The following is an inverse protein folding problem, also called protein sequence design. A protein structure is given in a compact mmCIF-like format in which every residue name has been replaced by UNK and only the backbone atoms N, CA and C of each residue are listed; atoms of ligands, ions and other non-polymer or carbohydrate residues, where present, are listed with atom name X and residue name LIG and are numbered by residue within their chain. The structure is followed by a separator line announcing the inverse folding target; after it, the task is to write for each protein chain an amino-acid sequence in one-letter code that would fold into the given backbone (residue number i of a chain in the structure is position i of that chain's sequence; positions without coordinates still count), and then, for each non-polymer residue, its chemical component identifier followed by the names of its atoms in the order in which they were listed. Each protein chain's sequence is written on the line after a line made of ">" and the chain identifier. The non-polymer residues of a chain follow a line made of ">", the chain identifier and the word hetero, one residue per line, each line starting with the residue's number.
data_IF_876501715071
#
_entry.id   IF_876501715071
#
_cell.length_a   1.000
_cell.length_b   1.000
_cell.length_c   1.000
_cell.angle_alpha   90.00
_cell.angle_beta   90.00
_cell.angle_gamma   90.00
#
_symmetry.space_group_name_H-M   'P 1'
#
loop_
_entity.id
_entity.type
_entity.pdbx_description
1 polymer ?
#
# COMPACT_ATOMS: atom_id res chain seq x y z
N UNK A 1 17.36 -0.15 18.02
CA UNK A 1 16.52 -0.47 17.26
C UNK A 1 16.41 -1.92 18.04
N UNK A 2 15.79 -2.48 18.20
CA UNK A 2 15.21 -3.89 18.49
C UNK A 2 15.90 -4.93 17.29
N UNK A 3 17.01 -5.83 17.63
CA UNK A 3 17.21 -6.59 16.39
C UNK A 3 16.81 -7.59 15.63
N UNK A 4 15.00 -7.76 16.08
CA UNK A 4 13.58 -7.99 14.92
C UNK A 4 13.58 -7.12 14.35
N UNK A 5 13.83 -5.62 14.48
CA UNK A 5 13.58 -4.61 13.60
C UNK A 5 14.37 -4.22 12.32
N UNK A 6 15.70 -4.30 13.30
CA UNK A 6 16.81 -4.56 11.82
C UNK A 6 16.78 -5.79 11.05
N UNK A 7 16.50 -6.78 11.47
CA UNK A 7 15.81 -7.59 10.42
C UNK A 7 14.95 -7.54 9.55
N UNK A 8 13.51 -6.58 9.87
CA UNK A 8 12.69 -6.55 8.79
C UNK A 8 13.25 -5.42 8.08
N UNK A 9 13.79 -3.93 8.85
CA UNK A 9 14.78 -3.24 7.55
C UNK A 9 15.49 -3.77 6.78
N UNK A 10 16.33 -4.99 7.04
CA UNK A 10 17.24 -5.41 5.93
C UNK A 10 16.51 -6.42 5.20
N UNK A 11 15.38 -7.17 5.59
CA UNK A 11 14.67 -7.68 4.38
C UNK A 11 14.09 -6.49 3.20
N UNK A 12 13.34 -5.91 4.09
CA UNK A 12 12.23 -4.91 3.10
C UNK A 12 12.67 -4.12 2.33
N UNK A 13 14.08 -3.60 2.38
CA UNK A 13 15.00 -2.46 1.76
C UNK A 13 15.38 -3.29 0.72
N UNK A 14 15.44 -4.35 0.57
CA UNK A 14 15.74 -5.32 -0.88
C UNK A 14 14.66 -5.32 -1.90
N UNK A 15 14.71 -4.82 -2.86
CA UNK A 15 13.40 -4.64 -3.73
C UNK A 15 12.96 -6.16 -4.17
N UNK A 16 14.18 -7.20 -4.60
CA UNK A 16 13.69 -8.29 -4.95
C UNK A 16 12.59 -9.25 -3.98
N UNK A 17 13.27 -8.97 -2.47
CA UNK A 17 12.41 -9.04 -1.56
C UNK A 17 10.35 -8.73 -1.62
N UNK A 18 10.59 -7.30 -1.78
CA UNK A 18 9.30 -6.43 -1.86
C UNK A 18 8.60 -7.27 -3.02
N UNK A 19 9.37 -7.36 -4.24
CA UNK A 19 8.40 -7.86 -5.40
C UNK A 19 7.69 -9.53 -5.56
N UNK A 20 8.71 -10.34 -4.31
CA UNK A 20 8.37 -11.61 -3.89
C UNK A 20 7.11 -11.73 -3.37
N UNK A 21 7.40 -11.13 -2.20
CA UNK A 21 5.90 -10.24 -1.72
C UNK A 21 4.74 -10.49 -2.13
N UNK A 22 5.04 -9.45 -2.92
CA UNK A 22 3.72 -8.98 -3.55
C UNK A 22 3.40 -9.64 -4.09
N UNK A 23 3.99 -10.46 -5.75
CA UNK A 23 3.76 -11.31 -6.68
C UNK A 23 2.70 -12.33 -5.48
N UNK A 24 3.81 -13.08 -4.72
CA UNK A 24 2.79 -14.56 -3.50
C UNK A 24 1.59 -13.34 -3.02
N UNK A 25 0.93 -12.27 -3.27
CA UNK A 25 -0.06 -11.66 -2.04
C UNK A 25 -1.59 -11.35 -3.20
N UNK A 26 -0.56 -11.31 -4.54
CA UNK A 26 -1.68 -10.91 -5.29
C UNK A 26 -2.61 -12.62 -5.66
N UNK A 27 -1.27 -13.42 -5.28
CA UNK A 27 -2.02 -15.02 -5.89
C UNK A 27 -2.69 -15.42 -4.71
N UNK A 28 -2.92 -14.79 -3.61
CA UNK A 28 -3.94 -14.98 -2.38
C UNK A 28 -5.49 -15.42 -3.08
N UNK A 29 -5.99 -16.84 -2.89
CA UNK A 29 -7.23 -16.09 -3.69
C UNK A 29 -8.37 -15.60 -2.75
N UNK A 30 -8.17 -15.18 -1.55
CA UNK A 30 -8.96 -14.19 -0.87
C UNK A 30 -9.32 -12.65 -1.63
N UNK A 31 -10.35 -12.88 -2.85
CA UNK A 31 -10.66 -11.83 -3.47
C UNK A 31 -10.97 -10.22 -2.89
N UNK A 32 -10.97 -10.52 -1.51
CA UNK A 32 -11.69 -9.26 -0.68
C UNK A 32 -10.02 -8.40 0.11
N UNK A 33 -10.58 -7.32 0.25
CA UNK A 33 -9.78 -6.57 0.93
C UNK A 33 -9.25 -7.14 2.38
N UNK A 34 -8.39 -7.19 3.20
CA UNK A 34 -7.91 -8.11 4.21
C UNK A 34 -7.87 -6.92 5.17
N UNK A 35 -8.17 -7.19 6.53
CA UNK A 35 -8.46 -5.78 7.37
C UNK A 35 -6.60 -6.30 7.94
N UNK A 36 -6.05 -8.06 7.67
CA UNK A 36 -4.61 -8.09 8.22
C UNK A 36 -3.82 -7.74 7.54
N UNK A 37 -4.07 -7.78 6.08
CA UNK A 37 -2.86 -7.28 5.18
C UNK A 37 -2.80 -5.79 5.24
N UNK A 38 -3.34 -5.05 5.22
CA UNK A 38 -3.44 -3.30 5.50
C UNK A 38 -2.88 -3.10 6.96
N UNK A 39 -3.11 -3.89 7.46
CA UNK A 39 -2.39 -3.29 9.33
C UNK A 39 -0.83 -3.87 9.29
N UNK A 40 -0.53 -5.45 8.63
CA UNK A 40 1.04 -5.13 8.12
C UNK A 40 1.75 -4.11 7.79
N UNK A 41 1.12 -3.86 6.44
CA UNK A 41 1.71 -2.27 5.79
C UNK A 41 1.20 -1.07 6.72
N UNK A 42 0.73 -0.67 7.80
CA UNK A 42 0.27 0.11 8.44
C UNK A 42 1.48 -0.25 9.29
N UNK A 43 1.88 -1.22 10.52
CA UNK A 43 2.88 -1.06 11.01
C UNK A 43 4.22 -0.90 10.48
N UNK A 44 4.29 -1.67 9.44
CA UNK A 44 5.54 -1.29 8.50
C UNK A 44 6.02 -0.05 8.33
N UNK A 45 5.04 0.96 8.09
CA UNK A 45 4.95 2.32 7.33
C UNK A 45 5.50 3.17 8.60
N UNK A 46 4.21 2.83 10.04
CA UNK A 46 4.49 3.59 11.24
C UNK A 46 5.67 3.66 11.81
N UNK A 47 6.33 2.26 11.34
CA UNK A 47 7.93 1.59 12.43
C UNK A 47 8.71 2.22 11.68
N UNK A 48 9.14 2.27 10.29
CA UNK A 48 10.26 2.80 9.08
C UNK A 48 10.15 3.80 8.79
N UNK A 49 8.79 4.89 8.75
CA UNK A 49 9.03 5.36 8.33
C UNK A 49 8.74 5.87 6.37
N UNK A 50 9.67 6.67 6.25
CA UNK A 50 9.76 7.34 4.46
C UNK A 50 10.70 5.51 4.03
N UNK A 51 11.17 4.97 4.95
CA UNK A 51 12.49 4.01 4.33
C UNK A 51 12.15 3.35 2.82
N UNK A 52 10.75 2.69 3.30
CA UNK A 52 10.41 1.93 1.90
C UNK A 52 9.62 2.38 0.71
N UNK A 53 9.23 3.67 1.36
CA UNK A 53 8.14 4.56 0.64
C UNK A 53 8.39 4.07 -0.85
N UNK A 54 9.94 4.24 -1.56
CA UNK A 54 9.89 4.12 -2.33
C UNK A 54 9.87 3.07 -3.31
N UNK A 55 10.43 2.16 -2.66
CA UNK A 55 9.88 0.96 -3.01
C UNK A 55 8.67 0.58 -3.21
N UNK A 56 8.00 0.40 -2.53
CA UNK A 56 6.49 0.40 -2.62
C UNK A 56 6.06 1.41 -3.79
N UNK A 57 6.07 2.49 -3.83
CA UNK A 57 5.42 3.69 -5.05
C UNK A 57 6.07 2.84 -6.84
N UNK A 58 7.17 2.25 -6.69
CA UNK A 58 7.35 1.48 -8.06
C UNK A 58 6.62 0.55 -8.16
N UNK A 59 6.06 -0.24 -7.33
CA UNK A 59 5.35 -1.71 -7.42
C UNK A 59 3.87 -1.10 -7.31
N UNK A 60 3.17 -0.06 -6.64
CA UNK A 60 2.02 0.48 -6.54
C UNK A 60 1.75 0.94 -7.91
N UNK A 61 3.08 1.45 -9.27
CA UNK A 61 2.52 1.91 -10.06
C UNK A 61 1.93 0.53 -11.07
N UNK A 62 2.90 -0.05 -11.30
CA UNK A 62 3.17 -1.87 -11.80
C UNK A 62 1.44 -2.23 -11.42
N UNK A 63 1.00 -2.37 -10.17
CA UNK A 63 -0.47 -3.17 -10.15
C UNK A 63 -1.33 -2.60 -10.03
N UNK A 64 -1.00 -0.95 -10.36
CA UNK A 64 -2.05 -0.13 -10.83
C UNK A 64 -2.39 -0.45 -12.39
N UNK A 65 -1.24 -0.52 -13.34
CA UNK A 65 -1.05 -0.66 -14.97
C UNK A 65 -1.50 -2.40 -15.22
N UNK A 66 -2.00 -3.06 -13.86
CA UNK A 66 -2.01 -4.65 -14.76
C UNK A 66 -3.04 -4.88 -14.86
N UNK A 67 -3.34 -5.39 -16.47
CA UNK A 67 -4.13 -5.22 -17.23
C UNK A 67 -4.79 -7.30 -17.66
N UNK A 68 -3.74 -7.76 -16.80
CA UNK A 68 -4.27 -9.25 -17.18
C UNK A 68 -5.44 -9.83 -16.20
N UNK A 69 -6.59 -10.32 -16.73
CA UNK A 69 -7.94 -10.40 -16.28
C UNK A 69 -7.64 -11.34 -14.66
N UNK A 70 -6.74 -12.13 -15.00
CA UNK A 70 -6.32 -13.08 -13.88
C UNK A 70 -5.72 -12.65 -12.74
N UNK A 71 -5.07 -11.28 -12.77
CA UNK A 71 -4.19 -11.02 -11.83
C UNK A 71 -5.03 -9.34 -11.36
N UNK A 72 -5.77 -8.82 -11.98
CA UNK A 72 -6.12 -7.42 -12.10
C UNK A 72 -6.80 -7.49 -10.83
N UNK A 73 -7.98 -7.74 -10.41
CA UNK A 73 -8.75 -7.95 -8.88
C UNK A 73 -7.53 -7.96 -7.86
N UNK A 74 -6.27 -9.28 -7.57
CA UNK A 74 -5.79 -9.39 -6.48
C UNK A 74 -4.89 -8.00 -6.40
N UNK A 75 -4.35 -7.43 -7.86
CA UNK A 75 -3.36 -6.31 -7.93
C UNK A 75 -3.73 -4.95 -7.82
N UNK A 76 -5.05 -4.90 -8.11
CA UNK A 76 -5.82 -3.71 -7.24
C UNK A 76 -6.16 -3.30 -5.87
N UNK A 77 -6.40 -5.03 -5.48
CA UNK A 77 -6.91 -5.42 -3.88
C UNK A 77 -5.80 -5.01 -3.09
N UNK A 78 -4.49 -5.23 -3.19
CA UNK A 78 -3.22 -5.28 -2.65
C UNK A 78 -2.68 -3.72 -2.93
N UNK A 79 -3.08 -3.27 -3.98
CA UNK A 79 -2.46 -1.77 -4.19
C UNK A 79 -3.54 -0.79 -3.33
N UNK A 80 -4.39 -0.77 -2.87
CA UNK A 80 -5.62 -0.33 -1.93
C UNK A 80 -5.38 -0.74 -0.72
N UNK A 81 -4.97 -1.59 0.10
CA UNK A 81 -3.90 -2.20 1.20
C UNK A 81 -2.88 -1.65 1.46
N UNK A 82 -1.99 -1.62 0.54
CA UNK A 82 -0.47 -1.12 0.59
C UNK A 82 -1.20 0.48 0.55
N UNK A 83 -1.25 1.01 -0.11
CA UNK A 83 -1.70 2.74 0.24
C UNK A 83 -2.83 3.20 2.13
N UNK A 84 -3.70 2.07 1.49
CA UNK A 84 -4.27 2.48 3.18
C UNK A 84 -3.26 2.00 4.62
N UNK A 85 -2.33 0.89 3.90
CA UNK A 85 -1.20 1.15 5.23
C UNK A 85 -0.56 1.75 5.23
N UNK A 86 -0.23 2.79 4.30
CA UNK A 86 0.58 4.01 3.94
C UNK A 86 0.15 5.16 4.37
N UNK A 87 -0.95 5.08 4.16
CA UNK A 87 -2.04 6.57 4.73
C UNK A 87 -2.16 6.33 6.59
N UNK A 88 -2.70 4.77 6.72
CA UNK A 88 -2.88 5.01 8.41
C UNK A 88 -1.80 4.73 8.98
N UNK A 89 -0.61 4.29 8.58
CA UNK A 89 1.02 4.42 9.06
C UNK A 89 1.55 5.81 9.54
N UNK A 90 1.37 6.71 8.53
CA UNK A 90 1.79 8.02 8.61
C UNK A 90 1.21 8.98 9.66
N UNK A 91 -0.03 8.64 10.33
CA UNK A 91 -0.41 9.31 11.36
C UNK A 91 0.46 10.27 12.46
N UNK A 92 1.29 10.07 12.82
CA UNK A 92 2.41 10.38 13.65
C UNK A 92 3.42 10.85 12.43
N UNK A 93 3.32 10.66 11.44
CA UNK A 93 4.39 11.24 10.55
C UNK A 93 5.05 13.12 10.78
N UNK A 94 6.14 13.23 10.49
CA UNK A 94 5.99 14.79 10.70
C UNK A 94 5.67 15.88 9.03
N UNK A 95 5.31 16.78 9.12
CA UNK A 95 4.83 17.29 8.26
C UNK A 95 5.49 17.51 6.86
N UNK A 96 6.65 17.26 7.01
CA UNK A 96 7.77 17.37 5.70
C UNK A 96 7.58 15.70 5.38
N UNK A 97 7.72 14.73 6.21
CA UNK A 97 7.10 13.54 5.39
C UNK A 97 5.55 13.63 4.94
N UNK A 98 4.66 13.74 5.42
CA UNK A 98 3.43 13.93 5.37
C UNK A 98 3.39 14.55 3.71
N UNK A 99 4.18 15.35 3.65
CA UNK A 99 4.19 16.09 2.24
C UNK A 99 4.48 15.68 0.99
N UNK A 100 5.72 14.50 1.52
CA UNK A 100 6.25 13.71 0.60
C UNK A 100 5.65 12.35 0.08
N UNK A 101 4.83 11.89 1.26
CA UNK A 101 4.10 10.85 0.90
C UNK A 101 3.01 11.51 0.36
N UNK A 102 1.89 12.57 0.14
CA UNK A 102 0.71 12.82 -0.25
C UNK A 102 0.78 13.54 -1.84
N UNK A 103 2.13 14.03 -1.96
CA UNK A 103 2.40 14.05 -3.47
C UNK A 103 2.58 12.78 -4.64
N UNK A 104 3.37 12.10 -3.73
CA UNK A 104 3.02 10.57 -4.41
C UNK A 104 1.63 9.90 -4.39
N UNK A 105 1.31 9.64 -3.49
CA UNK A 105 -0.09 8.89 -3.27
C UNK A 105 -1.43 9.80 -4.15
N UNK A 106 -0.98 10.98 -3.90
CA UNK A 106 -1.94 11.86 -5.12
C UNK A 106 -1.84 11.68 -6.82
N UNK A 107 -0.69 11.46 -6.91
CA UNK A 107 -0.27 11.44 -8.41
C UNK A 107 -0.91 9.24 -8.64
N UNK A 108 -0.95 9.19 -7.54
CA UNK A 108 -1.09 6.97 -7.53
C UNK A 108 -2.77 7.16 -8.09
N UNK A 109 -3.33 7.93 -7.10
CA UNK A 109 -4.92 7.86 -7.05
C UNK A 109 -5.65 8.36 -8.05
N UNK A 110 -4.76 9.44 -8.99
CA UNK A 110 -5.53 9.69 -10.31
C UNK A 110 -4.92 8.50 -11.21
N UNK A 111 -3.96 7.97 -10.88
CA UNK A 111 -3.84 7.51 -12.32
C UNK A 111 -4.84 6.39 -11.68
N UNK A 112 -5.05 5.40 -10.71
CA UNK A 112 -5.89 4.50 -10.32
C UNK A 112 -7.77 4.96 -10.78
N UNK A 113 -8.16 6.62 -10.57
CA UNK A 113 -8.91 6.47 -11.13
C UNK A 113 -9.17 6.68 -12.62
N UNK A 114 -8.38 6.76 -13.37
CA UNK A 114 -8.12 6.83 -14.66
C UNK A 114 -8.18 5.40 -15.07
N UNK A 115 -8.12 4.32 -14.42
CA UNK A 115 -7.91 2.98 -15.22
C UNK A 115 -8.76 2.30 -13.82
N UNK A 116 -9.91 3.22 -13.60
CA UNK A 116 -10.95 2.23 -12.55
C UNK A 116 -11.92 1.13 -13.15
N UNK A 117 -12.04 0.05 -13.29
CA UNK A 117 -13.01 -1.03 -13.31
C UNK A 117 -13.71 -1.52 -12.55
N UNK A 118 -15.33 -2.00 -13.18
CA UNK A 118 -16.32 -2.31 -12.20
C UNK A 118 -15.79 -3.25 -11.14
N UNK A 119 -15.05 -4.32 -11.07
CA UNK A 119 -14.41 -5.26 -10.53
C UNK A 119 -13.28 -4.69 -9.81
N UNK A 120 -12.35 -3.66 -9.59
CA UNK A 120 -12.06 -3.25 -9.25
C UNK A 120 -12.29 -2.14 -8.38
N UNK A 121 -13.31 -1.51 -8.10
CA UNK A 121 -14.10 -0.24 -7.49
C UNK A 121 -14.28 -0.90 -6.33
N UNK A 122 -14.80 -2.35 -6.09
CA UNK A 122 -14.93 -2.53 -4.37
C UNK A 122 -14.07 -2.42 -3.30
N UNK A 123 -12.52 -2.59 -4.03
CA UNK A 123 -11.74 -2.75 -3.19
C UNK A 123 -11.31 -0.83 -3.11
N UNK A 124 -11.32 -0.06 -3.64
CA UNK A 124 -11.02 1.59 -3.66
C UNK A 124 -11.67 1.94 -2.56
N UNK A 125 -13.36 1.21 -3.16
CA UNK A 125 -14.50 2.19 -2.19
C UNK A 125 -13.83 1.88 -0.60
N UNK A 126 -13.75 0.03 -0.52
CA UNK A 126 -12.89 -0.53 0.65
C UNK A 126 -11.72 0.77 1.40
N UNK A 127 -10.35 0.87 0.61
CA UNK A 127 -9.60 1.93 0.89
C UNK A 127 -10.01 2.99 1.22
N UNK A 128 -10.63 3.64 0.69
CA UNK A 128 -10.98 5.27 1.11
C UNK A 128 -11.69 5.44 2.36
N UNK A 129 -12.74 4.15 2.74
CA UNK A 129 -13.38 3.68 4.16
C UNK A 129 -12.44 3.82 5.31
N UNK A 130 -11.46 3.21 4.84
CA UNK A 130 -10.31 2.40 5.97
C UNK A 130 -9.35 3.60 6.51
N UNK A 131 -9.27 4.18 5.03
CA UNK A 131 -8.29 5.30 5.23
C UNK A 131 -8.25 6.20 5.84
N UNK A 132 -9.47 7.31 5.27
CA UNK A 132 -10.36 8.28 6.31
C UNK A 132 -10.70 7.68 7.48
N UNK A 133 -10.81 7.09 8.19
CA UNK A 133 -10.98 6.80 9.80
C UNK A 133 -10.07 6.93 10.65
N UNK A 134 -9.09 7.28 10.42
CA UNK A 134 -8.32 7.27 11.79
C UNK A 134 -7.03 8.80 10.68
N UNK A 135 -7.37 9.98 9.81
CA UNK A 135 -6.80 11.02 9.64
C UNK A 135 -7.35 12.04 9.56
N UNK A 136 -8.78 11.78 10.38
CA UNK A 136 -9.73 13.27 10.90
C UNK A 136 -9.77 13.28 11.93
N UNK A 137 -9.48 12.98 12.92
CA UNK A 137 -9.06 13.73 14.24
C UNK A 137 -7.89 14.23 14.38
N UNK A 138 -8.15 15.65 13.95
CA UNK A 138 -7.38 16.83 14.86
C UNK A 138 -8.25 17.47 15.60
#
# INVERSE_FOLDING_TARGET
>A
MIESANLIYNRFINKDFVIQVIQMMILDEKNEFDKTQFTMFKCLFRDFGLAFVNNFLEQLCLLIREKNEEKLEGSHRLAAEIITGMIRGSKYWTLEMLNKLWNNVTSILTECFLNLNVETRQSWHKCLEHSIVSCFFF
#
